data_IF_613334859198
#
_entry.id   IF_613334859198
#
_cell.length_a   1.000
_cell.length_b   1.000
_cell.length_c   1.000
_cell.angle_alpha   90.00
_cell.angle_beta   90.00
_cell.angle_gamma   90.00
#
_symmetry.space_group_name_H-M   'P 1'
#
loop_
_entity.id
_entity.type
_entity.pdbx_description
1 polymer ?
#
# COMPACT_ATOMS: atom_id res chain seq x y z
N UNK A 1 -57.98 0.47 -18.59
CA UNK A 1 -56.30 -0.31 -19.46
C UNK A 1 -55.74 1.12 -20.14
N UNK A 2 -55.17 1.63 -19.42
CA UNK A 2 -53.77 0.88 -18.96
C UNK A 2 -52.64 1.03 -19.61
N UNK A 3 -51.70 1.81 -19.85
CA UNK A 3 -50.47 1.64 -20.66
C UNK A 3 -49.49 2.97 -20.60
N UNK A 4 -49.47 4.16 -20.13
CA UNK A 4 -48.46 5.48 -20.22
C UNK A 4 -48.29 6.03 -18.72
N UNK A 5 -48.88 5.55 -18.28
CA UNK A 5 -48.06 5.78 -16.64
C UNK A 5 -46.75 4.88 -16.08
N UNK A 6 -45.87 4.84 -16.71
CA UNK A 6 -44.96 4.23 -15.81
C UNK A 6 -43.63 4.63 -16.41
N UNK A 7 -43.01 5.43 -16.73
CA UNK A 7 -41.72 5.54 -16.73
C UNK A 7 -40.74 6.89 -16.03
N UNK A 8 -41.11 6.94 -14.66
CA UNK A 8 -41.02 7.57 -13.53
C UNK A 8 -40.14 6.98 -12.25
N UNK A 9 -39.63 5.59 -12.96
CA UNK A 9 -39.61 5.14 -11.11
C UNK A 9 -38.25 4.47 -11.84
N UNK A 10 -37.17 4.44 -12.11
CA UNK A 10 -35.54 4.02 -12.41
C UNK A 10 -34.77 4.57 -11.73
N UNK A 11 -34.41 4.98 -10.40
CA UNK A 11 -33.52 4.34 -9.16
C UNK A 11 -32.57 5.41 -9.71
N UNK A 12 -32.57 6.86 -9.32
CA UNK A 12 -30.81 7.36 -8.71
C UNK A 12 -30.39 6.78 -8.08
N UNK A 13 -29.22 6.26 -8.78
CA UNK A 13 -28.05 5.19 -8.24
C UNK A 13 -27.01 6.73 -7.07
N UNK A 14 -28.03 6.91 -6.21
CA UNK A 14 -27.16 7.61 -4.96
C UNK A 14 -25.81 6.75 -4.76
N UNK A 15 -24.94 6.75 -5.38
CA UNK A 15 -23.46 6.44 -5.23
C UNK A 15 -23.24 7.09 -3.99
N UNK A 16 -23.35 5.98 -2.94
CA UNK A 16 -22.82 6.50 -1.21
C UNK A 16 -21.57 6.62 -1.36
N UNK A 17 -21.23 7.72 -1.25
CA UNK A 17 -19.54 7.94 -1.07
C UNK A 17 -19.05 7.13 -0.22
N UNK A 18 -17.74 6.58 -0.92
CA UNK A 18 -16.94 5.95 0.45
C UNK A 18 -16.47 6.42 1.63
N UNK A 19 -16.75 6.00 2.52
CA UNK A 19 -16.51 6.76 3.76
C UNK A 19 -14.90 6.31 4.28
N UNK A 20 -13.78 7.00 4.19
CA UNK A 20 -12.39 7.12 4.55
C UNK A 20 -12.53 7.18 6.18
N UNK A 21 -11.89 6.35 6.74
CA UNK A 21 -11.73 6.77 8.55
C UNK A 21 -10.09 5.97 8.62
N UNK A 22 -9.59 7.24 9.04
CA UNK A 22 -8.17 7.66 9.46
C UNK A 22 -7.87 7.03 10.96
N UNK A 23 -7.65 5.85 11.13
CA UNK A 23 -7.16 5.05 12.69
C UNK A 23 -5.99 5.33 12.86
N UNK A 24 -5.42 5.45 13.90
CA UNK A 24 -3.88 5.22 14.91
C UNK A 24 -4.48 4.00 15.89
N UNK A 25 -4.19 3.42 15.10
CA UNK A 25 -4.42 1.93 16.17
C UNK A 25 -3.11 1.25 16.45
N UNK A 26 -2.02 1.50 15.64
CA UNK A 26 -1.02 0.60 15.77
C UNK A 26 0.05 1.20 16.83
N UNK A 27 0.76 0.17 17.82
CA UNK A 27 1.51 0.47 18.93
C UNK A 27 2.77 0.50 18.15
N UNK A 28 4.10 1.25 18.35
CA UNK A 28 5.34 1.16 17.83
C UNK A 28 6.50 1.37 18.76
N UNK A 29 6.52 0.11 19.98
CA UNK A 29 7.35 0.07 21.03
C UNK A 29 8.50 -1.31 20.59
N UNK A 30 9.20 -0.56 21.53
CA UNK A 30 10.60 -1.66 21.46
C UNK A 30 10.53 -2.71 22.77
N UNK A 31 11.68 -4.05 22.72
CA UNK A 31 11.87 -4.81 23.55
C UNK A 31 12.99 -4.12 24.36
N UNK A 32 13.63 -4.57 25.36
CA UNK A 32 15.07 -3.86 26.02
C UNK A 32 16.24 -4.18 24.81
N UNK A 33 15.88 -4.98 24.41
CA UNK A 33 17.43 -5.44 23.34
C UNK A 33 17.32 -5.11 22.04
N UNK A 34 16.04 -3.68 22.12
CA UNK A 34 16.09 -2.78 20.90
C UNK A 34 15.32 -3.55 19.65
N UNK A 35 14.78 -4.98 19.77
CA UNK A 35 13.64 -5.47 18.85
C UNK A 35 12.16 -4.68 18.67
N UNK A 36 11.60 -4.51 18.03
CA UNK A 36 10.40 -4.02 17.76
C UNK A 36 9.28 -5.19 18.69
N UNK A 37 8.75 -4.39 19.70
CA UNK A 37 7.16 -4.91 20.33
C UNK A 37 6.12 -4.14 19.84
N UNK A 38 5.43 -4.87 18.84
CA UNK A 38 4.24 -4.10 17.89
C UNK A 38 2.92 -4.62 18.21
N UNK A 39 1.74 -3.83 18.63
CA UNK A 39 0.76 -4.09 18.86
C UNK A 39 -0.33 -3.15 17.83
N UNK A 40 -1.26 -3.89 17.17
CA UNK A 40 -2.36 -3.57 16.70
C UNK A 40 -3.63 -3.73 17.13
N UNK A 41 -4.51 -2.26 18.16
CA UNK A 41 -5.47 -2.54 18.74
C UNK A 41 -6.53 -2.40 17.52
N UNK A 42 -7.66 -3.06 18.14
CA UNK A 42 -8.87 -2.97 17.34
C UNK A 42 -8.80 -4.17 15.92
N UNK A 43 -7.82 -4.90 15.73
CA UNK A 43 -7.71 -5.82 14.55
C UNK A 43 -9.34 -6.33 14.32
N UNK A 44 -10.40 -6.67 14.73
CA UNK A 44 -11.55 -7.11 14.54
C UNK A 44 -12.13 -6.24 13.70
N UNK A 45 -12.20 -4.82 13.85
CA UNK A 45 -12.82 -4.09 12.91
C UNK A 45 -12.08 -4.25 11.57
N UNK A 46 -11.14 -4.61 11.39
CA UNK A 46 -10.80 -4.53 9.76
C UNK A 46 -11.40 -5.84 9.44
N UNK A 47 -11.77 -6.34 9.71
CA UNK A 47 -12.85 -8.04 8.70
C UNK A 47 -14.07 -7.06 8.35
N UNK A 48 -13.38 -7.65 6.69
CA UNK A 48 -14.67 -7.12 6.15
C UNK A 48 -14.20 -5.62 4.98
N UNK A 49 -13.41 -5.00 5.71
CA UNK A 49 -13.17 -3.95 5.10
C UNK A 49 -11.83 -3.55 4.10
N UNK A 50 -11.59 -2.90 3.27
CA UNK A 50 -10.44 -2.21 2.30
C UNK A 50 -10.01 -1.88 3.64
N UNK A 51 -8.54 -2.02 3.51
CA UNK A 51 -7.80 -1.98 4.58
C UNK A 51 -6.44 -0.89 3.78
N UNK A 52 -6.57 0.33 4.08
CA UNK A 52 -5.23 0.96 3.32
C UNK A 52 -4.04 1.10 4.24
N UNK A 53 -2.70 1.18 4.53
CA UNK A 53 -1.55 1.14 4.84
C UNK A 53 -0.69 2.09 4.30
N UNK A 54 -0.41 3.41 4.85
CA UNK A 54 0.63 4.35 4.71
C UNK A 54 2.11 3.62 5.29
N UNK A 55 3.31 3.10 4.83
CA UNK A 55 4.19 3.04 5.55
C UNK A 55 5.62 3.77 4.93
N UNK A 56 6.61 3.71 5.40
CA UNK A 56 7.75 3.99 5.58
C UNK A 56 8.74 3.12 5.17
N UNK A 57 9.70 3.20 4.39
CA UNK A 57 11.04 2.27 4.37
C UNK A 57 12.51 3.04 4.42
N UNK A 58 12.62 4.40 5.50
CA UNK A 58 13.42 4.94 5.65
C UNK A 58 14.69 4.44 6.05
N UNK A 59 14.71 3.28 6.93
CA UNK A 59 15.88 2.29 7.35
C UNK A 59 15.41 1.14 7.26
N UNK A 60 17.09 0.31 7.47
CA UNK A 60 16.68 -0.77 7.29
C UNK A 60 15.78 -1.49 9.01
N UNK A 61 16.18 -1.07 9.90
CA UNK A 61 15.40 -0.93 11.28
C UNK A 61 14.01 -0.92 11.17
N UNK A 62 13.68 0.31 10.17
CA UNK A 62 12.10 0.60 10.38
C UNK A 62 11.52 -0.20 9.47
N UNK A 63 12.36 -0.72 7.93
CA UNK A 63 11.23 -1.71 7.23
C UNK A 63 11.36 -2.92 8.08
N UNK A 64 11.71 -3.67 8.80
CA UNK A 64 11.49 -4.82 9.53
C UNK A 64 10.42 -4.74 10.45
N UNK A 65 10.46 -3.74 11.22
CA UNK A 65 9.29 -2.95 12.00
C UNK A 65 8.10 -2.91 11.18
N UNK A 66 7.96 -2.48 9.95
CA UNK A 66 6.78 -1.96 9.13
C UNK A 66 6.45 -3.25 8.38
N UNK A 67 7.35 -3.82 7.70
CA UNK A 67 6.92 -5.12 7.53
C UNK A 67 6.42 -6.68 8.25
N UNK A 68 6.53 -6.38 9.65
CA UNK A 68 5.92 -7.13 10.16
C UNK A 68 4.63 -7.13 10.67
N UNK A 69 4.15 -5.65 10.42
CA UNK A 69 2.70 -5.01 10.96
C UNK A 69 1.92 -5.27 9.40
N UNK A 70 2.66 -5.29 8.05
CA UNK A 70 2.13 -5.06 6.92
C UNK A 70 1.80 -6.39 6.66
N UNK A 71 2.66 -7.53 7.04
CA UNK A 71 1.91 -8.90 7.12
C UNK A 71 0.52 -9.59 7.61
N UNK A 72 0.56 -9.14 9.06
CA UNK A 72 -0.42 -9.08 9.56
C UNK A 72 -1.68 -8.72 8.91
N UNK A 73 -1.84 -7.43 8.40
CA UNK A 73 -3.20 -6.92 7.72
C UNK A 73 -4.24 -7.32 7.30
N UNK A 74 -3.65 -8.24 6.48
CA UNK A 74 -4.49 -9.58 5.20
C UNK A 74 -5.34 -10.65 6.19
N UNK A 75 -4.29 -11.46 7.48
CA UNK A 75 -4.33 -12.16 8.55
C UNK A 75 -5.67 -11.85 9.47
N UNK A 76 -6.16 -10.27 9.32
CA UNK A 76 -7.17 -10.01 10.29
C UNK A 76 -8.76 -9.79 9.49
N UNK A 77 -8.54 -10.84 8.44
CA UNK A 77 -9.51 -11.26 7.22
C UNK A 77 -10.49 -9.55 6.32
N UNK A 78 -8.76 -8.49 6.54
CA UNK A 78 -9.33 -7.58 5.70
C UNK A 78 -9.73 -8.19 4.29
N UNK A 79 -11.12 -6.95 3.51
CA UNK A 79 -11.24 -8.22 1.95
C UNK A 79 -10.52 -7.54 1.02
N UNK A 80 -9.69 -6.29 1.57
CA UNK A 80 -9.05 -5.87 0.45
C UNK A 80 -7.89 -4.92 1.19
N UNK A 81 -6.39 -5.51 0.69
CA UNK A 81 -5.45 -4.73 1.22
C UNK A 81 -4.59 -3.92 0.04
N UNK A 82 -4.62 -2.60 0.65
CA UNK A 82 -3.20 -1.51 -0.33
C UNK A 82 -2.83 -1.29 0.46
N UNK A 83 -1.04 -1.48 0.19
CA UNK A 83 0.11 -0.78 1.04
C UNK A 83 0.43 0.32 0.25
N UNK A 84 0.57 1.36 0.69
CA UNK A 84 0.85 2.67 -0.26
C UNK A 84 2.60 3.09 0.54
N UNK A 85 3.41 2.87 -0.22
CA UNK A 85 5.13 3.01 0.18
C UNK A 85 5.44 4.34 -1.12
N UNK A 86 5.43 5.37 -0.68
CA UNK A 86 5.92 6.46 -1.05
C UNK A 86 7.35 6.86 -1.15
N UNK A 87 8.40 5.89 -1.08
CA UNK A 87 9.43 6.42 -1.23
C UNK A 87 10.34 4.31 -1.46
N UNK A 88 10.60 3.69 -2.68
CA UNK A 88 11.48 2.69 -2.67
C UNK A 88 13.05 3.27 -2.32
N UNK A 89 13.41 2.19 -0.98
CA UNK A 89 14.80 2.73 -0.53
C UNK A 89 16.22 2.29 -1.36
N UNK A 90 16.12 1.07 -2.14
CA UNK A 90 16.44 0.53 -3.03
C UNK A 90 16.52 0.49 -4.60
N UNK A 91 15.50 1.67 -4.88
CA UNK A 91 14.98 1.38 -6.35
C UNK A 91 16.61 1.97 -7.29
N UNK A 92 17.50 2.25 -6.83
CA UNK A 92 18.76 2.93 -7.80
C UNK A 92 19.81 1.41 -7.63
N UNK A 93 19.56 0.16 -7.08
CA UNK A 93 20.24 -0.84 -6.58
C UNK A 93 19.33 -1.80 -7.50
N UNK A 94 18.52 -1.57 -8.48
CA UNK A 94 17.86 -2.75 -9.35
C UNK A 94 18.58 -3.71 -10.28
N UNK A 95 19.63 -3.43 -11.01
CA UNK A 95 20.43 -3.87 -11.59
C UNK A 95 22.37 -4.33 -11.51
N UNK A 96 22.39 -5.49 -11.75
CA UNK A 96 24.18 -6.11 -11.59
C UNK A 96 24.45 -5.65 -12.66
N UNK A 97 25.45 -5.03 -12.41
CA UNK A 97 26.67 -4.19 -13.40
C UNK A 97 28.00 -4.58 -13.51
N UNK A 98 28.28 -5.29 -11.74
CA UNK A 98 29.43 -6.41 -12.15
C UNK A 98 29.21 -8.16 -11.35
N UNK A 99 29.78 -8.27 -11.78
CA UNK A 99 29.74 -9.94 -10.92
C UNK A 99 30.07 -9.71 -9.58
N UNK A 100 29.14 -10.30 -8.52
CA UNK A 100 29.20 -10.43 -7.15
C UNK A 100 28.33 -9.11 -6.11
N UNK A 101 27.94 -8.19 -7.21
CA UNK A 101 27.01 -6.87 -6.60
C UNK A 101 25.69 -7.87 -6.82
N UNK A 102 25.14 -6.90 -5.27
CA UNK A 102 23.57 -7.52 -4.93
C UNK A 102 22.67 -6.67 -5.70
N UNK A 103 21.44 -6.85 -6.32
CA UNK A 103 20.46 -6.43 -6.67
C UNK A 103 19.58 -6.30 -5.40
N UNK A 104 19.84 -5.12 -4.70
CA UNK A 104 18.86 -5.41 -3.18
C UNK A 104 17.59 -4.78 -3.52
N UNK A 105 17.17 -3.83 -4.56
CA UNK A 105 15.53 -3.87 -5.21
C UNK A 105 14.84 -5.22 -4.97
N UNK A 106 15.71 -5.95 -5.40
CA UNK A 106 14.55 -7.64 -5.67
C UNK A 106 14.80 -7.95 -4.52
N UNK A 107 15.58 -8.59 -3.58
CA UNK A 107 15.54 -8.87 -2.23
C UNK A 107 14.18 -8.07 -1.49
N UNK A 108 14.11 -6.85 -1.59
CA UNK A 108 12.97 -5.73 -0.98
C UNK A 108 11.66 -6.40 -1.27
N UNK A 109 11.78 -6.20 -2.73
CA UNK A 109 10.47 -6.49 -3.60
C UNK A 109 9.91 -8.01 -3.20
N UNK A 110 10.91 -8.98 -3.27
CA UNK A 110 10.31 -10.21 -3.07
C UNK A 110 10.41 -10.32 -0.95
N UNK A 111 10.53 -9.67 -0.18
CA UNK A 111 9.98 -9.25 0.75
C UNK A 111 8.52 -9.00 0.98
N UNK A 112 8.40 -7.45 0.03
CA UNK A 112 6.81 -7.02 -0.12
C UNK A 112 6.24 -8.39 -0.99
N UNK A 113 6.62 -9.66 -1.71
CA UNK A 113 6.06 -10.28 -2.06
C UNK A 113 5.44 -11.08 -1.26
N UNK A 114 6.06 -11.50 -0.16
CA UNK A 114 5.65 -12.38 1.24
C UNK A 114 4.56 -11.84 1.79
N UNK A 115 3.78 -10.72 1.32
CA UNK A 115 2.60 -10.16 1.87
C UNK A 115 1.30 -11.17 1.91
N UNK A 116 0.58 -11.65 2.68
CA UNK A 116 -0.20 -12.50 2.76
C UNK A 116 -1.50 -12.38 2.09
N UNK A 117 -2.38 -13.13 1.26
CA UNK A 117 -3.53 -12.59 0.34
C UNK A 117 -4.50 -12.25 1.46
N UNK A 118 -5.35 -11.48 1.04
CA UNK A 118 -6.59 -10.42 1.62
C UNK A 118 -7.52 -11.28 1.22
N UNK A 119 -8.86 -11.05 1.79
CA UNK A 119 -10.03 -12.31 1.34
C UNK A 119 -10.79 -11.64 0.05
N UNK A 120 -10.07 -11.57 -1.01
CA UNK A 120 -9.97 -10.43 -2.00
C UNK A 120 -9.10 -11.27 -3.08
N UNK A 121 -7.87 -11.37 -2.54
CA UNK A 121 -7.08 -12.18 -3.22
C UNK A 121 -5.85 -11.25 -2.99
N UNK A 122 -4.30 -11.09 -3.83
CA UNK A 122 -3.67 -10.13 -3.94
C UNK A 122 -3.51 -8.68 -2.99
N UNK A 123 -2.59 -8.76 -2.48
CA UNK A 123 -2.46 -7.33 -1.66
C UNK A 123 -1.82 -6.13 -2.84
N UNK A 124 -2.76 -4.55 -2.84
CA UNK A 124 -2.03 -3.89 -3.79
C UNK A 124 -1.10 -3.49 -3.38
N UNK A 125 0.12 -2.87 -3.70
CA UNK A 125 1.22 -2.01 -3.30
C UNK A 125 1.54 -1.05 -4.31
N UNK A 126 0.89 0.09 -3.65
CA UNK A 126 1.22 1.32 -4.73
C UNK A 126 2.73 2.12 -4.17
N UNK A 127 3.19 2.16 -5.16
CA UNK A 127 4.97 2.35 -4.91
C UNK A 127 5.11 4.14 -5.43
N UNK A 128 5.02 5.06 -5.22
CA UNK A 128 5.91 6.31 -5.59
C UNK A 128 6.96 6.61 -6.34
N UNK A 129 7.18 6.99 -7.28
CA UNK A 129 8.84 7.76 -7.75
C UNK A 129 9.82 6.68 -7.81
N UNK A 130 9.57 5.04 -8.53
CA UNK A 130 9.98 4.30 -8.81
C UNK A 130 10.50 4.44 -10.37
N UNK A 131 11.63 5.03 -11.06
CA UNK A 131 11.87 5.27 -12.02
C UNK A 131 12.16 3.93 -13.47
N UNK A 132 12.52 2.90 -12.56
CA UNK A 132 12.98 1.34 -13.26
C UNK A 132 11.71 0.57 -13.74
N UNK A 133 10.94 0.91 -14.61
CA UNK A 133 9.91 -0.09 -14.38
C UNK A 133 9.95 -1.61 -14.40
N UNK A 134 11.26 -2.25 -15.07
CA UNK A 134 12.26 -3.17 -14.35
C UNK A 134 11.45 -3.88 -13.55
N UNK A 135 11.53 -3.16 -12.16
CA UNK A 135 11.47 -3.43 -11.13
C UNK A 135 9.87 -3.96 -10.69
N UNK A 136 8.89 -3.82 -11.79
CA UNK A 136 7.77 -4.61 -11.55
C UNK A 136 8.28 -6.33 -12.13
N UNK A 137 8.83 -6.31 -12.06
CA UNK A 137 9.63 -7.96 -12.61
C UNK A 137 9.96 -8.54 -11.54
N UNK A 138 10.35 -7.61 -10.63
CA UNK A 138 10.78 -8.45 -9.03
C UNK A 138 9.70 -8.51 -7.86
N UNK A 139 8.69 -8.57 -8.43
CA UNK A 139 7.62 -9.05 -7.58
C UNK A 139 7.00 -10.30 -8.07
N UNK A 140 6.30 -11.08 -7.03
CA UNK A 140 5.87 -11.92 -7.42
C UNK A 140 4.88 -12.09 -7.82
N UNK A 141 3.43 -13.38 -8.29
CA UNK A 141 2.07 -12.50 -8.60
C UNK A 141 1.37 -13.28 -7.25
N UNK A 142 1.83 -13.10 -6.18
CA UNK A 142 1.26 -12.77 -4.85
C UNK A 142 1.01 -11.61 -4.35
N UNK A 143 1.26 -10.53 -5.33
CA UNK A 143 1.44 -9.32 -4.90
C UNK A 143 0.90 -8.43 -6.17
N UNK A 144 -0.09 -7.31 -6.00
CA UNK A 144 -0.20 -6.70 -7.68
C UNK A 144 0.97 -5.38 -6.84
N UNK A 145 1.80 -5.07 -7.75
CA UNK A 145 2.59 -3.90 -7.88
C UNK A 145 2.28 -2.74 -8.61
N UNK A 146 1.80 -1.48 -7.83
CA UNK A 146 1.15 -0.45 -8.95
C UNK A 146 2.11 0.69 -8.76
N UNK A 147 2.70 1.24 -9.93
CA UNK A 147 4.43 2.17 -9.80
C UNK A 147 3.17 3.44 -10.30
N UNK A 148 3.73 4.20 -9.72
CA UNK A 148 2.53 5.41 -9.30
C UNK A 148 3.29 6.80 -9.43
N UNK A 149 3.22 7.89 -10.00
CA UNK A 149 3.95 9.15 -9.93
C UNK A 149 3.53 9.87 -9.11
N UNK A 150 4.08 10.81 -8.28
CA UNK A 150 4.42 12.12 -7.69
C UNK A 150 3.73 12.99 -8.14
N UNK A 151 4.33 13.04 -9.65
CA UNK A 151 4.52 14.58 -10.19
C UNK A 151 3.57 15.08 -10.14
N UNK A 152 1.86 14.62 -10.36
CA UNK A 152 0.85 15.70 -10.50
C UNK A 152 0.63 16.30 -9.75
N UNK A 153 0.83 15.80 -8.27
CA UNK A 153 0.75 16.56 -6.72
C UNK A 153 1.83 17.37 -6.92
N UNK A 154 3.06 17.68 -7.38
CA UNK A 154 4.09 18.28 -7.26
C UNK A 154 3.80 19.48 -8.24
N UNK A 155 2.94 18.92 -9.30
CA UNK A 155 2.74 20.15 -10.03
C UNK A 155 1.49 21.23 -10.13
N UNK A 156 0.63 20.31 -8.81
CA UNK A 156 -0.84 21.02 -8.12
C UNK A 156 0.28 22.19 -7.26
N UNK A 157 1.08 21.45 -6.17
CA UNK A 157 1.76 22.22 -5.19
C UNK A 157 2.40 23.31 -6.00
N UNK A 158 3.00 23.21 -7.00
CA UNK A 158 4.02 24.24 -7.46
C UNK A 158 2.86 25.38 -7.81
N UNK A 159 1.46 24.89 -8.64
CA UNK A 159 0.63 26.01 -8.99
C UNK A 159 0.52 27.05 -8.25
N UNK A 160 -0.10 26.41 -6.83
CA UNK A 160 -0.50 26.84 -5.78
C UNK A 160 0.51 27.55 -5.16
N UNK A 161 2.41 27.33 -5.09
CA UNK A 161 3.27 28.33 -4.57
C UNK A 161 3.21 29.63 -5.39
N UNK A 162 3.38 31.26 -4.61
CA UNK A 162 3.63 32.49 -5.16
C UNK A 162 4.24 32.23 -6.03
N UNK A 163 4.45 33.03 -7.32
CA UNK A 163 5.82 33.27 -7.91
C UNK A 163 6.46 34.01 -7.27
N UNK A 164 7.83 33.58 -6.65
CA UNK A 164 8.79 34.47 -5.98
C UNK A 164 9.52 35.28 -6.75
#
# INVERSE_FOLDING_TARGET
>A
HNGREKAEKTSSLVTSARRVEFRNTIQWKNFADGFPNLFIEDVKYMAGKDVIFIGSFHSPAIIFEQLSVVYSFPRYLAKSFHFILPYFPTGTMERVDTEGQIATAKILATLLSAIPLSAKGPAQIIIYDIHALQERFYFSDNVIPRLETAFPLLQQHLSTLPNS
#
